data_IF_749724694068
#
_entry.id   IF_749724694068
#
_cell.length_a   1.000
_cell.length_b   1.000
_cell.length_c   1.000
_cell.angle_alpha   90.00
_cell.angle_beta   90.00
_cell.angle_gamma   90.00
#
_symmetry.space_group_name_H-M   'P 1'
#
loop_
_entity.id
_entity.type
_entity.pdbx_description
1 polymer ?
#
# COMPACT_ATOMS: atom_id res chain seq x y z
N UNK A 1 16.22 3.56 0.37
CA UNK A 1 14.74 3.86 0.09
C UNK A 1 13.42 3.57 0.72
N UNK A 2 12.35 4.43 0.45
CA UNK A 2 11.14 3.85 1.10
C UNK A 2 10.05 3.30 0.30
N UNK A 3 9.16 2.38 1.04
CA UNK A 3 8.55 1.27 0.73
C UNK A 3 6.98 1.92 1.05
N UNK A 4 6.14 2.17 0.12
CA UNK A 4 4.61 2.53 0.50
C UNK A 4 3.57 1.46 -0.49
N UNK A 5 2.71 1.21 -0.40
CA UNK A 5 1.80 0.40 -0.74
C UNK A 5 0.91 1.37 -1.65
N UNK A 6 -0.03 0.84 -2.07
CA UNK A 6 -0.44 1.97 -3.25
C UNK A 6 -2.10 2.29 -1.98
N UNK A 7 -2.31 1.78 -1.53
CA UNK A 7 -3.93 1.17 -0.72
C UNK A 7 -4.06 2.05 0.76
N UNK A 8 -3.03 2.84 1.11
CA UNK A 8 -3.42 3.51 2.01
C UNK A 8 -3.02 5.03 1.92
N UNK A 9 -3.68 5.58 3.20
CA UNK A 9 -3.60 7.12 3.13
C UNK A 9 -2.67 7.05 4.64
N UNK A 10 -1.30 8.25 4.46
CA UNK A 10 -0.86 8.71 5.23
C UNK A 10 -1.12 10.37 6.06
N UNK A 11 -1.26 10.45 6.64
CA UNK A 11 -1.46 11.56 7.89
C UNK A 11 -0.34 11.96 8.93
N UNK A 12 0.88 10.88 8.88
CA UNK A 12 2.18 11.65 9.41
C UNK A 12 2.99 12.20 8.36
N UNK A 13 3.84 13.08 8.59
CA UNK A 13 4.79 13.59 8.14
C UNK A 13 6.25 13.16 8.27
N UNK A 14 6.94 12.47 6.78
CA UNK A 14 7.96 11.36 7.24
C UNK A 14 9.68 12.19 6.89
N UNK A 15 9.31 13.35 6.51
CA UNK A 15 10.21 14.41 6.43
C UNK A 15 11.51 14.38 7.39
N UNK A 16 10.86 14.27 8.74
CA UNK A 16 11.85 13.98 9.96
C UNK A 16 11.97 13.17 10.43
N UNK A 17 11.81 11.90 9.90
CA UNK A 17 12.24 10.37 10.63
C UNK A 17 13.66 10.21 10.27
N UNK A 18 14.01 9.03 10.85
CA UNK A 18 15.30 8.65 11.21
C UNK A 18 15.76 8.02 9.88
N UNK A 19 17.06 8.61 9.64
CA UNK A 19 17.50 8.03 8.52
C UNK A 19 18.89 6.32 8.53
N UNK A 20 17.73 5.44 8.82
CA UNK A 20 18.20 4.32 9.33
C UNK A 20 17.20 3.55 9.34
N UNK A 21 17.03 2.17 9.15
CA UNK A 21 16.10 1.23 9.07
C UNK A 21 14.91 1.74 9.93
N UNK A 22 13.52 1.89 9.44
CA UNK A 22 12.24 1.97 10.48
C UNK A 22 10.94 1.19 9.76
N UNK A 23 10.01 0.93 10.71
CA UNK A 23 9.18 0.09 10.44
C UNK A 23 7.91 1.26 10.81
N UNK A 24 7.20 1.30 9.78
CA UNK A 24 5.52 1.76 10.64
C UNK A 24 5.00 0.93 11.17
N UNK A 25 3.99 1.87 12.19
CA UNK A 25 3.74 0.58 13.10
C UNK A 25 2.16 1.30 13.43
N UNK A 26 1.13 0.94 13.63
CA UNK A 26 0.35 1.03 14.83
C UNK A 26 -0.75 0.04 15.16
N UNK A 27 -1.93 0.66 16.02
CA UNK A 27 -2.84 -0.13 16.70
C UNK A 27 -3.68 -0.96 15.84
N UNK A 28 -3.86 -2.02 15.75
CA UNK A 28 -5.41 -3.25 15.30
C UNK A 28 -5.73 -3.55 16.55
N UNK A 29 -7.02 -3.79 16.30
CA UNK A 29 -8.01 -4.91 17.43
C UNK A 29 -7.35 -6.36 17.40
N UNK A 30 -7.64 -7.34 17.70
CA UNK A 30 -7.25 -8.50 18.20
C UNK A 30 -7.79 -9.44 16.90
N UNK A 31 -8.86 -9.09 16.37
CA UNK A 31 -9.84 -9.66 15.54
C UNK A 31 -9.17 -9.65 14.13
N UNK A 32 -8.38 -8.52 13.57
CA UNK A 32 -7.85 -7.88 12.51
C UNK A 32 -6.29 -8.13 12.37
N UNK A 33 -5.90 -8.38 13.59
CA UNK A 33 -4.01 -8.72 13.47
C UNK A 33 -3.86 -10.02 12.47
N UNK A 34 -4.88 -10.84 12.47
CA UNK A 34 -4.34 -12.05 11.65
C UNK A 34 -4.55 -11.31 10.12
N UNK A 35 -4.53 -10.11 9.44
CA UNK A 35 -4.16 -9.75 8.59
C UNK A 35 -3.30 -9.19 8.31
N UNK A 36 -2.34 -8.63 9.25
CA UNK A 36 -1.27 -7.64 8.94
C UNK A 36 0.20 -8.53 9.56
N UNK A 37 1.21 -8.23 9.72
CA UNK A 37 2.17 -8.39 9.89
C UNK A 37 2.62 -7.79 11.35
N UNK A 38 2.47 -8.92 12.41
CA UNK A 38 2.48 -7.79 14.18
C UNK A 38 3.92 -8.23 14.37
N UNK A 39 3.77 -7.04 15.24
CA UNK A 39 5.51 -6.83 15.84
C UNK A 39 5.21 -6.76 17.13
N UNK A 40 6.45 -7.32 17.79
CA UNK A 40 6.50 -6.89 19.14
C UNK A 40 7.40 -5.89 19.00
N UNK A 41 7.38 -4.20 19.77
CA UNK A 41 8.23 -3.24 19.68
C UNK A 41 8.58 -3.45 21.89
N UNK A 42 9.99 -3.12 22.07
CA UNK A 42 10.05 -2.65 23.34
C UNK A 42 11.60 -2.18 23.19
N UNK A 43 11.02 -0.89 23.62
CA UNK A 43 12.59 0.29 23.85
C UNK A 43 12.36 1.15 22.20
N UNK A 44 11.29 1.07 21.28
CA UNK A 44 11.23 1.51 20.06
C UNK A 44 12.00 0.46 18.86
N UNK A 45 12.10 -0.57 18.98
CA UNK A 45 12.86 -1.47 18.39
C UNK A 45 12.02 -2.67 18.54
N UNK A 46 11.91 -3.42 17.39
CA UNK A 46 11.48 -4.43 16.85
C UNK A 46 12.24 -5.84 17.20
N UNK A 47 11.73 -6.65 17.90
CA UNK A 47 11.93 -7.56 18.91
C UNK A 47 11.28 -9.23 18.73
N UNK A 48 9.90 -8.69 18.04
CA UNK A 48 9.28 -10.24 17.33
C UNK A 48 8.45 -9.96 16.41
N UNK A 49 8.40 -10.60 15.00
CA UNK A 49 7.76 -10.47 13.87
C UNK A 49 6.80 -11.98 13.63
N UNK A 50 5.86 -11.22 13.73
CA UNK A 50 4.49 -12.31 13.57
C UNK A 50 3.52 -12.17 12.40
N UNK A 51 3.91 -12.97 10.95
CA UNK A 51 2.98 -12.75 10.01
C UNK A 51 2.12 -13.18 9.73
N UNK A 52 0.75 -12.61 9.59
CA UNK A 52 -0.73 -12.97 9.37
C UNK A 52 -1.01 -14.15 10.46
N UNK A 53 -0.47 -13.94 11.86
CA UNK A 53 -1.15 -14.55 12.90
C UNK A 53 -2.29 -13.44 13.95
N UNK A 54 -2.93 -14.51 14.69
CA UNK A 54 -3.61 -13.53 15.75
C UNK A 54 -2.52 -13.62 16.61
N UNK A 55 -2.84 -11.96 17.12
CA UNK A 55 -1.81 -11.43 17.97
C UNK A 55 -2.88 -10.97 19.16
N UNK A 56 -2.41 -10.80 20.38
CA UNK A 56 -2.90 -9.68 21.65
C UNK A 56 -2.25 -8.21 21.69
N UNK A 57 -2.96 -7.44 22.53
CA UNK A 57 -2.43 -6.23 22.52
C UNK A 57 -1.60 -5.92 22.99
N UNK A 58 -0.40 -6.47 23.33
CA UNK A 58 1.46 -6.43 23.26
C UNK A 58 1.79 -6.58 21.72
N UNK A 59 1.21 -6.44 20.70
CA UNK A 59 1.64 -6.53 19.34
C UNK A 59 1.10 -5.23 18.47
N UNK A 60 1.63 -4.65 17.56
CA UNK A 60 1.37 -3.78 16.69
C UNK A 60 1.54 -4.00 15.48
N UNK A 61 1.04 -3.69 14.54
CA UNK A 61 0.63 -4.01 12.86
C UNK A 61 1.60 -3.04 12.12
N UNK A 62 2.17 -3.53 11.15
CA UNK A 62 2.56 -3.04 10.22
C UNK A 62 1.54 -1.97 9.47
N UNK A 63 2.29 -0.74 9.61
CA UNK A 63 0.79 0.20 8.81
C UNK A 63 1.80 0.74 7.58
N UNK A 64 2.23 -0.32 6.78
CA UNK A 64 2.62 0.03 5.45
C UNK A 64 3.64 1.15 5.17
N UNK A 65 4.08 2.08 5.78
CA UNK A 65 5.72 2.86 5.11
C UNK A 65 6.82 2.20 5.66
N UNK A 66 7.41 1.52 5.37
CA UNK A 66 9.38 1.24 5.69
C UNK A 66 9.90 1.99 5.21
N UNK A 67 11.40 2.58 5.69
CA UNK A 67 12.35 2.82 5.39
C UNK A 67 13.53 2.01 5.08
N UNK A 68 13.96 1.50 4.37
CA UNK A 68 14.79 0.47 4.51
C UNK A 68 16.43 1.52 4.18
N UNK A 69 17.18 1.31 4.95
CA UNK A 69 19.00 1.65 4.41
C UNK A 69 19.44 0.26 3.99
N UNK A 70 19.24 -0.66 4.62
CA UNK A 70 20.32 -2.17 4.46
C UNK A 70 19.52 -2.37 3.14
N UNK A 71 19.40 -2.13 1.86
CA UNK A 71 18.46 -2.71 1.13
C UNK A 71 19.08 -3.93 0.66
N UNK A 72 19.97 -4.09 0.47
CA UNK A 72 20.61 -5.33 0.22
C UNK A 72 20.25 -6.76 1.23
N UNK A 73 19.67 -6.16 2.07
CA UNK A 73 19.59 -7.57 3.28
C UNK A 73 17.89 -7.34 3.03
N UNK A 74 17.36 -6.74 2.93
CA UNK A 74 16.37 -6.72 2.74
C UNK A 74 15.53 -7.20 0.84
N UNK A 75 15.98 -7.08 -0.46
CA UNK A 75 16.01 -7.86 -1.79
C UNK A 75 16.41 -9.27 -1.28
N UNK A 76 17.55 -9.52 -0.72
CA UNK A 76 17.99 -11.15 -0.08
C UNK A 76 17.21 -11.69 0.30
N UNK A 77 15.93 -11.19 1.52
CA UNK A 77 14.80 -11.59 1.99
C UNK A 77 13.93 -11.87 1.27
N UNK A 78 13.85 -11.25 0.46
CA UNK A 78 12.62 -10.96 -0.91
C UNK A 78 12.72 -12.67 -1.66
N UNK A 79 14.05 -12.59 -2.16
CA UNK A 79 14.28 -13.85 -2.90
C UNK A 79 14.29 -15.06 -2.48
N UNK A 80 13.92 -15.22 -1.11
CA UNK A 80 13.63 -16.49 -0.23
C UNK A 80 12.34 -17.33 -0.74
N UNK A 81 11.41 -16.82 -1.71
CA UNK A 81 10.33 -16.94 -2.41
C UNK A 81 8.96 -17.77 -1.24
N UNK A 82 9.55 -17.85 0.20
CA UNK A 82 8.92 -18.19 1.19
C UNK A 82 7.08 -17.62 0.82
N UNK A 83 5.92 -18.45 0.68
CA UNK A 83 4.99 -17.91 0.14
C UNK A 83 4.10 -17.75 2.10
N UNK A 84 3.15 -17.33 2.19
CA UNK A 84 2.27 -17.15 3.51
C UNK A 84 0.70 -16.67 3.08
N UNK A 85 -0.51 -17.78 3.60
CA UNK A 85 -1.49 -17.81 2.93
C UNK A 85 -1.35 -17.93 1.35
N UNK A 86 -0.20 -18.70 0.88
CA UNK A 86 -0.05 -18.73 -0.98
C UNK A 86 0.41 -17.70 -1.70
N UNK A 87 0.61 -16.65 -0.64
CA UNK A 87 0.94 -15.24 -1.57
C UNK A 87 2.71 -15.08 -1.48
N UNK A 88 3.16 -14.18 -1.85
CA UNK A 88 4.74 -13.76 -2.06
C UNK A 88 4.16 -12.73 -0.66
N UNK A 89 5.16 -12.29 0.19
CA UNK A 89 4.97 -11.31 1.13
C UNK A 89 5.91 -10.21 1.51
N UNK A 90 5.91 -8.66 1.63
CA UNK A 90 6.87 -8.26 1.23
C UNK A 90 7.60 -8.52 3.04
N UNK A 91 6.81 -9.41 3.90
CA UNK A 91 7.46 -9.51 5.27
C UNK A 91 8.49 -10.64 5.59
N UNK A 92 8.93 -11.30 4.42
CA UNK A 92 10.08 -11.89 4.01
C UNK A 92 11.09 -11.14 4.07
N UNK A 93 11.24 -9.39 3.09
CA UNK A 93 12.96 -8.72 3.12
C UNK A 93 11.85 -7.91 4.86
N UNK A 94 11.33 -7.38 5.44
CA UNK A 94 10.82 -7.37 6.89
C UNK A 94 11.98 -8.17 7.87
N UNK A 95 11.66 -9.28 7.49
CA UNK A 95 12.02 -10.40 8.15
C UNK A 95 13.57 -10.76 8.37
N UNK A 96 14.33 -10.20 7.09
CA UNK A 96 15.79 -10.49 6.89
C UNK A 96 16.27 -9.05 7.37
N UNK A 97 15.65 -8.20 7.49
CA UNK A 97 16.41 -6.83 8.28
C UNK A 97 16.08 -7.05 9.51
N UNK A 98 15.11 -7.78 9.99
CA UNK A 98 14.59 -7.93 11.63
C UNK A 98 16.31 -8.71 12.19
N UNK A 99 16.34 -9.32 11.46
CA UNK A 99 17.32 -10.65 11.75
C UNK A 99 18.79 -10.07 11.29
N UNK A 100 19.13 -9.40 10.92
CA UNK A 100 20.41 -9.09 10.14
C UNK A 100 20.93 -7.47 10.47
N UNK A 101 20.21 -7.00 10.65
CA UNK A 101 19.92 -5.44 10.83
C UNK A 101 19.38 -4.99 12.51
N UNK A 102 19.68 -3.73 12.75
CA UNK A 102 18.38 -3.23 13.63
C UNK A 102 17.15 -2.35 13.07
N UNK A 103 16.14 -2.83 13.68
CA UNK A 103 14.66 -2.08 12.98
C UNK A 103 14.03 -1.77 14.11
N UNK A 104 13.84 -0.48 14.08
CA UNK A 104 13.19 0.91 14.96
C UNK A 104 11.76 0.85 14.38
N UNK A 105 10.68 0.31 14.94
CA UNK A 105 8.98 1.09 15.35
C UNK A 105 8.92 2.58 15.17
N UNK A 106 8.21 3.08 14.28
CA UNK A 106 7.81 4.86 14.13
C UNK A 106 6.38 4.42 14.04
N UNK A 107 5.30 4.85 15.25
CA UNK A 107 4.41 4.93 15.41
C UNK A 107 3.34 6.07 13.94
N UNK A 108 3.11 5.51 13.30
CA UNK A 108 2.42 5.93 12.35
C UNK A 108 0.46 6.23 12.25
N UNK A 109 0.23 7.44 11.94
CA UNK A 109 -1.04 7.87 11.46
C UNK A 109 -1.35 7.45 10.10
N UNK A 110 -1.95 6.37 9.93
CA UNK A 110 -2.31 5.62 8.54
C UNK A 110 -3.96 5.64 8.34
N UNK A 111 -4.43 4.95 7.14
CA UNK A 111 -5.78 4.81 6.64
C UNK A 111 -5.30 3.57 5.94
N UNK A 112 -6.41 2.61 5.97
CA UNK A 112 -6.21 1.28 5.02
C UNK A 112 -7.33 1.35 4.54
N UNK A 113 -6.82 1.83 2.86
CA UNK A 113 -8.10 1.96 2.06
C UNK A 113 -8.00 0.44 1.15
N UNK A 114 -7.48 -0.73 1.21
CA UNK A 114 -7.39 -1.82 0.45
C UNK A 114 -8.75 -2.51 0.24
N UNK A 115 -9.72 -2.63 1.16
CA UNK A 115 -11.10 -2.95 0.33
C UNK A 115 -11.97 -1.69 0.15
N UNK A 116 -13.44 -2.34 0.21
CA UNK A 116 -14.43 -1.31 -0.52
C UNK A 116 -14.87 -1.02 0.56
N UNK A 117 -15.12 -1.70 1.40
CA UNK A 117 -15.94 -1.19 2.64
C UNK A 117 -15.11 0.22 3.26
N UNK A 118 -13.51 -0.50 3.62
CA UNK A 118 -12.72 1.02 4.35
C UNK A 118 -12.37 2.05 3.36
N UNK A 119 -12.40 1.65 2.06
CA UNK A 119 -12.68 3.28 1.13
C UNK A 119 -13.95 3.64 1.14
N UNK A 120 -15.05 3.15 1.16
CA UNK A 120 -16.26 3.65 1.16
C UNK A 120 -16.18 4.49 2.60
N UNK A 121 -15.96 4.33 3.85
CA UNK A 121 -16.01 4.49 4.51
C UNK A 121 -15.22 6.12 4.54
N UNK A 122 -14.06 5.72 3.94
CA UNK A 122 -12.64 7.11 3.86
C UNK A 122 -13.83 8.45 3.08
N UNK A 123 -14.52 7.59 2.20
CA UNK A 123 -14.94 8.58 1.34
C UNK A 123 -16.41 9.46 1.63
N UNK A 124 -16.71 8.85 2.74
CA UNK A 124 -18.39 9.29 3.88
C UNK A 124 -17.40 10.14 4.71
N UNK A 125 -16.52 10.08 5.34
CA UNK A 125 -15.98 11.03 6.22
C UNK A 125 -14.96 12.09 5.72
N UNK A 126 -14.82 11.99 4.35
CA UNK A 126 -14.42 13.35 3.91
C UNK A 126 -14.40 13.79 3.24
N UNK A 127 -15.29 15.16 3.55
CA UNK A 127 -16.13 16.34 2.60
C UNK A 127 -14.76 16.50 1.42
N UNK A 128 -13.22 16.19 1.91
CA UNK A 128 -12.56 17.02 0.92
C UNK A 128 -11.58 16.39 -0.13
N UNK A 129 -11.91 14.54 0.08
CA UNK A 129 -11.37 13.74 -0.71
C UNK A 129 -11.57 13.66 -2.31
N UNK A 130 -11.60 14.69 -2.69
CA UNK A 130 -11.90 14.17 -4.09
C UNK A 130 -10.94 13.30 -4.90
N UNK A 131 -11.26 12.31 -5.30
CA UNK A 131 -9.96 11.77 -6.33
C UNK A 131 -10.54 11.86 -7.81
N UNK A 132 -11.36 13.00 -8.19
CA UNK A 132 -12.06 13.54 -9.72
C UNK A 132 -10.39 14.35 -9.96
N UNK A 133 -9.95 14.09 -10.76
CA UNK A 133 -8.98 15.22 -11.53
C UNK A 133 -10.21 16.31 -12.08
N UNK A 134 -9.84 17.68 -11.60
CA UNK A 134 -10.73 18.64 -12.49
C UNK A 134 -11.14 18.54 -13.86
N UNK A 135 -12.15 18.07 -14.44
CA UNK A 135 -12.93 17.61 -15.42
C UNK A 135 -12.33 15.92 -16.25
N UNK A 136 -11.89 15.34 -15.50
CA UNK A 136 -11.97 13.77 -15.50
C UNK A 136 -12.62 13.24 -14.33
N UNK A 137 -13.84 12.37 -14.42
CA UNK A 137 -14.39 11.35 -13.52
C UNK A 137 -13.62 9.66 -14.27
N UNK A 138 -13.98 9.00 -13.41
CA UNK A 138 -13.64 7.34 -13.27
C UNK A 138 -14.64 6.77 -12.59
N UNK A 139 -15.48 5.71 -13.38
CA UNK A 139 -16.32 4.81 -13.03
C UNK A 139 -15.81 3.80 -13.00
N UNK A 140 -16.14 2.61 -12.20
CA UNK A 140 -16.02 1.54 -12.18
C UNK A 140 -17.03 0.68 -11.67
N UNK A 141 -17.84 -0.16 -13.57
CA UNK A 141 -19.23 -1.04 -12.89
C UNK A 141 -19.12 -2.14 -13.94
N UNK A 142 -18.89 -3.54 -12.79
CA UNK A 142 -18.70 -4.60 -12.59
C UNK A 142 -17.13 -4.43 -13.74
N UNK A 143 -17.11 -5.08 -14.83
CA UNK A 143 -15.91 -5.10 -15.54
C UNK A 143 -15.48 -4.20 -16.17
N UNK A 144 -16.65 -3.39 -16.22
CA UNK A 144 -16.00 -1.86 -17.14
C UNK A 144 -15.57 -0.72 -16.61
N UNK A 145 -14.87 -0.01 -17.00
CA UNK A 145 -14.09 1.33 -16.65
C UNK A 145 -14.69 2.23 -17.64
N UNK A 146 -15.70 3.09 -16.87
CA UNK A 146 -16.17 4.39 -17.57
C UNK A 146 -15.29 5.54 -17.33
N UNK A 147 -14.60 6.07 -17.94
CA UNK A 147 -13.78 7.69 -17.66
C UNK A 147 -14.53 8.53 -18.98
N UNK A 148 -14.53 9.53 -18.39
CA UNK A 148 -15.13 11.01 -18.66
C UNK A 148 -14.21 11.85 -18.29
N UNK A 149 -14.41 12.71 -19.67
CA UNK A 149 -13.45 13.77 -19.39
C UNK A 149 -14.28 15.22 -19.73
N UNK A 150 -14.11 16.81 -19.45
CA UNK A 150 -15.21 18.08 -20.01
C UNK A 150 -14.14 18.19 -21.14
N UNK A 151 -13.03 17.42 -20.97
CA UNK A 151 -12.10 17.82 -22.31
C UNK A 151 -11.74 16.88 -23.37
N UNK A 152 -12.23 17.18 -24.44
CA UNK A 152 -12.02 16.12 -25.06
C UNK A 152 -10.91 15.66 -26.21
N UNK A 153 -9.56 16.67 -25.43
CA UNK A 153 -8.00 16.57 -25.90
C UNK A 153 -8.16 15.22 -25.03
N UNK A 154 -8.16 15.41 -23.66
CA UNK A 154 -7.65 14.58 -22.85
C UNK A 154 -7.99 13.05 -23.40
N UNK A 155 -9.19 12.48 -23.81
CA UNK A 155 -9.61 11.29 -23.90
C UNK A 155 -8.91 11.42 -25.15
N UNK A 156 -9.09 11.96 -26.54
CA UNK A 156 -8.16 11.66 -27.70
C UNK A 156 -6.56 11.12 -27.32
N UNK A 157 -6.01 11.65 -26.72
CA UNK A 157 -4.36 11.76 -26.13
C UNK A 157 -4.75 10.69 -25.23
N UNK A 158 -5.42 9.76 -24.55
CA UNK A 158 -5.73 8.51 -24.03
C UNK A 158 -5.61 7.58 -24.84
N UNK A 159 -6.55 7.75 -25.63
CA UNK A 159 -6.44 6.91 -26.83
C UNK A 159 -5.65 6.48 -27.54
N UNK A 160 -4.63 7.77 -28.13
CA UNK A 160 -3.31 7.30 -28.76
C UNK A 160 -2.61 6.90 -28.16
N UNK A 161 -2.03 7.31 -26.74
CA UNK A 161 -1.58 6.47 -25.74
C UNK A 161 -1.57 4.73 -25.98
N UNK A 162 -2.81 4.89 -25.45
CA UNK A 162 -3.12 3.38 -25.94
C UNK A 162 -3.26 2.44 -26.82
N UNK A 163 -3.20 2.94 -27.95
CA UNK A 163 -3.18 2.66 -28.97
C UNK A 163 -1.26 2.01 -29.39
N UNK A 164 -0.50 3.12 -28.79
CA UNK A 164 0.65 3.22 -29.26
C UNK A 164 1.30 2.09 -28.05
N UNK A 165 0.83 1.69 -26.89
CA UNK A 165 1.25 1.13 -25.68
C UNK A 165 0.37 -0.51 -26.09
N UNK A 166 -0.92 -1.10 -27.06
CA UNK A 166 -1.17 -2.14 -27.03
C UNK A 166 -0.79 -3.15 -27.31
N UNK A 167 0.37 -3.24 -27.79
CA UNK A 167 1.62 -4.63 -27.93
C UNK A 167 1.80 -4.63 -26.57
N UNK A 168 2.36 -3.60 -25.54
CA UNK A 168 3.15 -3.60 -24.24
C UNK A 168 1.83 -3.96 -23.09
N UNK A 169 0.85 -3.36 -23.11
CA UNK A 169 -0.21 -3.69 -22.19
C UNK A 169 -1.13 -4.28 -23.01
N UNK A 170 -1.94 -5.60 -22.69
CA UNK A 170 -3.39 -6.07 -22.90
C UNK A 170 -4.02 -5.22 -22.48
N UNK A 171 -4.89 -4.48 -23.09
CA UNK A 171 -5.40 -3.47 -23.02
C UNK A 171 -6.76 -3.62 -23.68
N UNK A 172 -7.56 -3.82 -22.81
CA UNK A 172 -9.37 -4.20 -22.85
C UNK A 172 -9.68 -3.37 -24.46
N UNK A 173 -10.38 -3.50 -25.43
CA UNK A 173 -10.73 -2.98 -26.00
C UNK A 173 -12.05 -1.62 -25.88
N UNK A 174 -11.57 -0.66 -26.59
CA UNK A 174 -12.01 0.64 -26.22
C UNK A 174 -13.81 0.05 -27.02
N UNK A 175 -14.52 0.05 -26.56
CA UNK A 175 -16.03 -0.53 -27.01
C UNK A 175 -16.81 0.86 -27.56
N UNK A 176 -16.73 1.72 -27.09
CA UNK A 176 -17.50 3.25 -27.58
C UNK A 176 -16.95 3.97 -27.05
N UNK A 177 -17.13 5.54 -28.04
CA UNK A 177 -16.66 7.04 -27.70
C UNK A 177 -18.04 7.65 -27.96
N UNK A 178 -18.31 8.52 -27.41
CA UNK A 178 -18.85 9.53 -27.33
C UNK A 178 -19.02 10.94 -27.22
N UNK A 179 -18.37 11.80 -28.20
CA UNK A 179 -18.20 12.95 -28.31
C UNK A 179 -19.00 14.20 -28.42
#
# INVERSE_FOLDING_TARGET
FYYMPCDCILHTNLDNLPQKNWIGTTKVSHDESNSYCNLKVENGLVHEIRDKQTCNSDYVAFSAPLFVKDHEIFWEGLKNNKKIKNEHQISNGIISLFQKSTLTAVDIKWEDIGDLKKYQKILSESENFDFSKPNEFIYFINNTVIKFSTESENILQLISKLKIHSNIFPCQEISKMMI
#
